data_IF_692630731633
#
_entry.id   IF_692630731633
#
_cell.length_a   1.000
_cell.length_b   1.000
_cell.length_c   1.000
_cell.angle_alpha   90.00
_cell.angle_beta   90.00
_cell.angle_gamma   90.00
#
_symmetry.space_group_name_H-M   'P 1'
#
loop_
_entity.id
_entity.type
_entity.pdbx_description
1 polymer ?
#
# COMPACT_ATOMS: atom_id res chain seq x y z
N UNK A 1 22.70 2.09 -13.28
CA UNK A 1 22.04 1.61 -12.68
C UNK A 1 20.50 1.31 -13.11
N UNK A 2 19.82 0.54 -13.07
CA UNK A 2 18.54 -0.49 -13.68
C UNK A 2 17.69 0.31 -12.72
N UNK A 3 16.30 0.95 -13.88
CA UNK A 3 15.40 1.14 -13.35
C UNK A 3 14.16 0.39 -13.34
N UNK A 4 13.54 -0.06 -12.48
CA UNK A 4 12.29 -1.08 -12.38
C UNK A 4 11.01 -0.04 -12.88
N UNK A 5 10.24 -0.29 -14.30
CA UNK A 5 9.64 0.39 -15.10
C UNK A 5 8.30 0.67 -14.24
N UNK A 6 8.02 -0.43 -13.20
CA UNK A 6 6.47 -0.34 -12.77
C UNK A 6 7.36 -1.07 -10.82
N UNK A 7 7.16 0.08 -9.98
CA UNK A 7 7.28 -0.83 -8.94
C UNK A 7 6.90 -1.94 -7.85
N UNK A 8 6.53 -2.46 -7.19
CA UNK A 8 4.99 -2.79 -6.39
C UNK A 8 4.99 -1.93 -5.36
N UNK A 9 5.56 -1.07 -4.92
CA UNK A 9 5.30 -0.55 -3.85
C UNK A 9 4.67 0.96 -4.50
N UNK A 10 4.46 0.88 -5.29
CA UNK A 10 3.48 2.01 -6.14
C UNK A 10 2.32 1.30 -6.01
N UNK A 11 2.32 0.17 -6.48
CA UNK A 11 0.98 -0.71 -6.25
C UNK A 11 0.53 -1.37 -5.48
N UNK A 12 1.31 -1.04 -4.43
CA UNK A 12 0.80 -1.16 -3.52
C UNK A 12 0.50 -0.41 -2.41
N UNK A 13 0.76 1.26 -2.54
CA UNK A 13 -0.21 2.02 -2.21
C UNK A 13 -1.08 2.13 -2.69
N UNK A 14 -1.46 1.78 -4.00
CA UNK A 14 -2.94 2.23 -4.62
C UNK A 14 -3.62 1.16 -3.91
N UNK A 15 -3.40 -0.61 -4.12
CA UNK A 15 -4.13 -0.89 -3.05
C UNK A 15 -4.53 -0.85 -1.83
N UNK A 16 -3.50 0.10 -1.13
CA UNK A 16 -3.88 0.27 0.40
C UNK A 16 -4.96 1.15 0.47
N UNK A 17 -4.89 2.17 -0.68
CA UNK A 17 -6.01 3.34 -0.81
C UNK A 17 -7.08 2.63 -0.80
N UNK A 18 -7.49 2.10 -1.85
CA UNK A 18 -8.29 1.33 -2.32
C UNK A 18 -9.41 0.62 -1.16
N UNK A 19 -8.79 0.06 -0.59
CA UNK A 19 -9.10 -0.75 0.39
C UNK A 19 -9.05 0.28 1.84
N UNK A 20 -8.46 0.97 2.05
CA UNK A 20 -9.07 2.53 3.27
C UNK A 20 -10.32 2.69 2.87
N UNK A 21 -10.31 3.54 1.40
CA UNK A 21 -11.52 4.12 1.45
C UNK A 21 -12.38 3.09 0.93
N UNK A 22 -12.31 1.83 0.70
CA UNK A 22 -13.74 0.90 1.00
C UNK A 22 -14.25 0.67 2.33
N UNK A 23 -13.53 0.63 3.43
CA UNK A 23 -13.71 0.62 4.62
C UNK A 23 -14.19 2.02 5.22
N UNK A 24 -14.17 2.76 4.69
CA UNK A 24 -14.49 4.08 5.36
C UNK A 24 -13.72 4.84 6.16
N UNK A 25 -12.14 4.65 6.58
CA UNK A 25 -11.18 5.11 7.14
C UNK A 25 -10.71 6.32 6.58
N UNK A 26 -10.30 7.21 7.57
CA UNK A 26 -9.48 8.50 6.84
C UNK A 26 -7.66 7.99 7.20
N UNK A 27 -7.03 8.57 6.36
CA UNK A 27 -5.65 8.55 6.72
C UNK A 27 -5.35 8.29 8.36
N UNK A 28 -5.91 9.38 8.44
CA UNK A 28 -5.36 9.51 10.12
C UNK A 28 -5.80 8.30 11.11
N UNK A 29 -6.94 7.60 10.74
CA UNK A 29 -7.62 6.48 11.65
C UNK A 29 -7.27 5.38 11.30
N UNK A 30 -6.50 5.08 9.83
CA UNK A 30 -5.72 4.05 9.65
C UNK A 30 -4.47 4.31 10.01
N UNK A 31 -3.72 5.49 10.10
CA UNK A 31 -2.82 6.16 10.58
C UNK A 31 -2.00 4.73 12.17
N UNK A 32 -3.46 5.80 13.16
CA UNK A 32 -3.97 5.42 14.69
C UNK A 32 -3.94 3.85 14.37
N UNK A 33 -4.40 2.97 14.05
CA UNK A 33 -4.67 2.11 14.06
C UNK A 33 -3.50 0.92 13.78
N UNK A 34 -2.51 1.33 12.98
CA UNK A 34 -1.15 0.88 12.53
C UNK A 34 0.09 1.20 13.27
N UNK A 35 -0.25 2.09 14.26
CA UNK A 35 0.61 2.81 15.28
C UNK A 35 1.78 3.36 14.09
N UNK A 36 1.27 4.18 13.26
CA UNK A 36 1.90 5.19 12.10
C UNK A 36 1.52 6.86 12.30
N UNK A 37 1.79 7.41 11.76
CA UNK A 37 2.19 9.03 12.09
C UNK A 37 0.74 9.22 10.43
N UNK A 38 0.10 10.02 10.62
CA UNK A 38 -1.19 10.63 9.83
C UNK A 38 0.05 11.14 8.30
N UNK A 39 1.09 11.32 8.37
CA UNK A 39 1.77 12.00 7.49
C UNK A 39 2.50 11.10 6.48
N UNK A 40 2.85 9.79 7.50
CA UNK A 40 3.58 8.77 6.80
C UNK A 40 2.33 7.89 5.79
N UNK A 41 1.09 7.96 6.35
CA UNK A 41 0.23 7.27 5.46
C UNK A 41 -0.05 8.22 4.13
N UNK A 42 -0.28 9.70 4.16
CA UNK A 42 -0.51 10.39 3.21
C UNK A 42 0.46 10.14 1.68
N UNK A 43 2.06 9.89 2.35
CA UNK A 43 3.38 10.03 1.69
C UNK A 43 3.14 8.62 0.98
N UNK A 44 2.85 7.62 1.71
CA UNK A 44 3.13 5.72 1.40
C UNK A 44 2.17 6.28 0.23
N UNK A 45 0.34 6.66 0.15
CA UNK A 45 -0.53 6.70 -0.43
C UNK A 45 -0.28 7.31 -1.96
N UNK A 46 1.09 8.56 -1.90
CA UNK A 46 1.11 9.33 -3.00
C UNK A 46 2.24 8.30 -3.50
N UNK A 47 2.77 7.26 -2.89
CA UNK A 47 3.84 6.62 -3.80
C UNK A 47 5.44 7.15 -3.28
N UNK A 48 5.37 8.20 -2.67
CA UNK A 48 6.79 8.53 -2.05
C UNK A 48 7.42 8.25 -0.49
N UNK A 49 6.61 7.49 -0.39
CA UNK A 49 7.37 6.35 0.60
C UNK A 49 7.06 4.52 0.73
N UNK A 50 7.86 3.81 0.61
CA UNK A 50 8.42 2.51 0.70
C UNK A 50 8.31 2.00 2.24
N UNK A 51 7.01 1.29 2.42
CA UNK A 51 7.29 0.85 3.91
C UNK A 51 8.05 -0.93 3.94
N UNK A 52 8.66 -0.87 5.16
CA UNK A 52 9.42 -2.04 5.08
C UNK A 52 8.32 -3.11 5.38
N UNK A 53 8.60 -4.71 5.22
CA UNK A 53 7.81 -5.67 5.69
C UNK A 53 7.33 -5.51 7.15
N UNK A 54 7.68 -4.67 7.81
CA UNK A 54 6.75 -5.05 9.07
C UNK A 54 5.79 -3.69 9.32
N UNK A 55 5.90 -3.02 8.74
CA UNK A 55 4.88 -1.78 8.61
C UNK A 55 3.76 -1.74 7.41
N UNK A 56 4.37 -2.21 6.10
CA UNK A 56 3.52 -3.19 5.71
C UNK A 56 2.77 -4.05 5.67
N UNK A 57 2.92 -4.87 7.31
CA UNK A 57 2.30 -5.88 7.54
C UNK A 57 0.89 -5.43 9.08
N UNK A 58 1.60 -4.02 9.31
CA UNK A 58 0.29 -3.62 10.72
C UNK A 58 -0.54 -2.75 9.66
N UNK A 59 0.05 -2.32 7.89
CA UNK A 59 -1.42 -1.49 7.37
C UNK A 59 -2.19 -2.46 7.01
N UNK A 60 -1.50 -4.01 6.45
CA UNK A 60 -2.15 -5.05 6.11
C UNK A 60 -3.35 -5.14 7.46
N UNK A 61 -2.86 -5.27 8.20
CA UNK A 61 -3.78 -5.81 9.93
C UNK A 61 -4.92 -5.21 10.28
N UNK A 62 -4.11 -3.98 10.04
CA UNK A 62 -5.33 -2.50 10.20
C UNK A 62 -6.80 -2.41 9.12
N UNK A 63 -6.74 -3.04 7.91
CA UNK A 63 -7.56 -2.73 6.72
C UNK A 63 -8.13 -4.61 6.94
N UNK A 64 -7.84 -5.57 8.03
CA UNK A 64 -8.50 -6.84 8.35
C UNK A 64 -7.97 -7.93 7.32
N UNK A 65 -6.53 -7.32 6.79
CA UNK A 65 -6.47 -8.53 5.72
C UNK A 65 -4.36 -8.87 6.17
N UNK A 66 -4.55 -9.98 5.53
CA UNK A 66 -3.22 -10.53 5.94
C UNK A 66 -2.15 -9.75 5.07
N UNK A 67 -0.93 -9.62 5.26
CA UNK A 67 -0.05 -8.81 4.12
C UNK A 67 0.10 -9.80 2.55
N UNK A 68 -0.28 -11.20 2.91
CA UNK A 68 -0.05 -11.72 1.45
C UNK A 68 -1.02 -11.10 0.74
N UNK A 69 -2.52 -11.20 0.81
CA UNK A 69 -3.66 -11.10 0.28
C UNK A 69 -3.37 -9.36 -0.43
N UNK A 70 -2.52 -8.76 0.24
CA UNK A 70 -2.69 -7.34 -0.07
C UNK A 70 -1.54 -7.34 -1.17
N UNK A 71 -0.12 -8.02 -0.83
CA UNK A 71 1.22 -8.06 -1.55
C UNK A 71 0.21 -8.70 -2.91
N UNK A 72 -0.45 -10.53 -2.59
CA UNK A 72 -1.18 -10.66 -4.21
C UNK A 72 -1.75 -9.61 -4.96
N UNK A 73 -2.82 -8.91 -4.53
CA UNK A 73 -3.20 -7.65 -5.55
C UNK A 73 -2.47 -6.69 -5.86
N UNK A 74 -1.22 -6.41 -5.39
CA UNK A 74 -0.53 -5.62 -5.92
C UNK A 74 0.37 -5.91 -6.79
N UNK A 75 0.76 -7.33 -6.78
CA UNK A 75 0.94 -8.04 -7.68
C UNK A 75 0.70 -7.38 -9.21
N UNK A 76 -1.04 -8.08 -8.85
CA UNK A 76 -1.59 -8.29 -9.83
C UNK A 76 -1.51 -7.10 -10.92
N UNK A 77 -1.20 -5.69 -10.01
CA UNK A 77 -1.65 -4.62 -10.35
C UNK A 77 -0.44 -4.02 -11.22
N UNK A 78 0.66 -4.78 -10.66
CA UNK A 78 1.50 -4.09 -11.07
C UNK A 78 1.96 -5.01 -12.63
N UNK A 79 1.60 -6.34 -12.41
CA UNK A 79 1.43 -7.20 -13.66
C UNK A 79 1.05 -6.75 -15.08
N UNK A 80 -0.57 -5.83 -14.85
CA UNK A 80 -1.25 -5.58 -15.48
C UNK A 80 -0.38 -4.32 -16.00
N UNK A 81 -0.09 -3.70 -15.00
CA UNK A 81 0.97 -2.39 -15.86
C UNK A 81 1.99 -2.49 -16.83
N UNK A 82 2.50 -3.38 -15.85
CA UNK A 82 3.55 -3.80 -16.85
C UNK A 82 3.63 -4.52 -18.33
N UNK A 83 2.37 -4.99 -18.62
CA UNK A 83 1.89 -5.82 -19.68
C UNK A 83 1.37 -4.34 -20.41
N UNK A 84 0.89 -3.64 -20.17
CA UNK A 84 0.25 -2.38 -20.85
C UNK A 84 1.36 -1.68 -21.27
N UNK A 85 1.75 -1.71 -22.90
CA UNK A 85 2.68 -0.82 -23.39
C UNK A 85 2.14 0.38 -24.37
#
# INVERSE_FOLDING_TARGET
>A
MRRIPVELSDSFASVVQKHRQAKGLSRSALASQAGLHQTYVGLLERGKRSPNLDTAQAIAHSLGLSLSQLIIESEKIQQSKSRQR
#
